data_IF_181454702148
#
_entry.id   IF_181454702148
#
_cell.length_a   1.000
_cell.length_b   1.000
_cell.length_c   1.000
_cell.angle_alpha   90.00
_cell.angle_beta   90.00
_cell.angle_gamma   90.00
#
_symmetry.space_group_name_H-M   'P 1'
#
loop_
_entity.id
_entity.type
_entity.pdbx_description
1 polymer ?
#
# COMPACT_ATOMS: atom_id res chain seq x y z
N UNK A 1 -10.11 -11.33 -3.14
CA UNK A 1 -9.61 -10.48 -1.72
C UNK A 1 -10.85 -10.36 -1.28
N UNK A 2 -11.29 -10.14 0.44
CA UNK A 2 -12.23 -9.84 0.93
C UNK A 2 -11.94 -8.61 1.64
N UNK A 3 -12.57 -7.17 1.21
CA UNK A 3 -12.30 -6.33 1.68
C UNK A 3 -12.36 -5.92 2.90
N UNK A 4 -11.32 -5.57 3.63
CA UNK A 4 -11.39 -5.97 5.09
C UNK A 4 -11.91 -4.15 5.33
N UNK A 5 -11.06 -3.29 5.09
CA UNK A 5 -11.58 -1.78 5.61
C UNK A 5 -11.60 -0.92 4.20
N UNK A 6 -12.28 0.26 4.05
CA UNK A 6 -11.66 1.37 3.40
C UNK A 6 -11.28 2.41 4.51
N UNK A 7 -9.99 3.24 4.54
CA UNK A 7 -9.72 4.25 4.99
C UNK A 7 -10.15 5.70 4.21
N UNK A 8 -11.19 5.73 4.34
CA UNK A 8 -11.74 7.55 3.88
C UNK A 8 -10.78 8.84 4.17
N UNK A 9 -10.55 9.30 2.96
CA UNK A 9 -9.73 10.81 2.53
C UNK A 9 -10.82 11.54 3.27
N UNK A 10 -12.01 11.80 3.90
CA UNK A 10 -12.78 12.54 4.01
C UNK A 10 -11.98 13.87 5.08
N UNK A 11 -10.88 13.26 5.62
CA UNK A 11 -10.42 14.70 6.41
C UNK A 11 -8.76 14.91 6.48
N UNK A 12 -8.56 14.72 5.52
CA UNK A 12 -7.07 15.16 4.81
C UNK A 12 -6.15 16.29 5.20
N UNK A 13 -6.91 17.07 5.80
CA UNK A 13 -6.55 18.68 6.23
C UNK A 13 -6.75 19.53 4.65
N UNK A 14 -6.37 20.63 4.85
CA UNK A 14 -6.60 21.51 3.99
C UNK A 14 -6.26 21.28 2.15
N UNK A 15 -7.14 21.88 1.37
CA UNK A 15 -6.76 20.56 0.30
C UNK A 15 -5.26 20.55 -0.75
N UNK A 16 -5.63 19.65 -1.39
CA UNK A 16 -4.26 18.72 -1.68
C UNK A 16 -3.75 20.11 -2.94
N UNK A 17 -2.54 20.22 -3.08
CA UNK A 17 -1.47 21.48 -3.90
C UNK A 17 -1.77 21.21 -5.12
N UNK A 18 -1.94 22.26 -5.79
CA UNK A 18 -1.68 22.36 -7.48
C UNK A 18 -0.89 21.62 -7.82
N UNK A 19 -0.98 20.58 -8.79
CA UNK A 19 -0.14 19.60 -9.46
C UNK A 19 0.00 18.02 -8.66
N UNK A 20 -0.78 18.10 -7.61
CA UNK A 20 -0.98 16.76 -6.44
C UNK A 20 -1.50 15.73 -7.77
N UNK A 21 -0.99 14.68 -7.71
CA UNK A 21 -1.66 13.77 -8.10
C UNK A 21 -1.72 12.36 -7.39
N UNK A 22 -2.83 11.38 -7.31
CA UNK A 22 -3.22 9.96 -6.77
C UNK A 22 -2.08 9.15 -7.26
N UNK A 23 -1.86 8.30 -6.37
CA UNK A 23 -1.06 7.35 -6.63
C UNK A 23 -1.72 5.75 -6.02
N UNK A 24 -2.28 5.56 -6.86
CA UNK A 24 -2.71 3.84 -6.20
C UNK A 24 -1.47 2.86 -5.81
N UNK A 25 -1.66 2.19 -4.99
CA UNK A 25 -0.58 1.05 -4.77
C UNK A 25 -1.55 0.48 -3.67
N UNK A 26 -1.14 -0.92 -4.43
CA UNK A 26 -1.20 -2.53 -3.59
C UNK A 26 0.00 -2.81 -2.50
N UNK A 27 -0.31 -3.06 -1.25
CA UNK A 27 0.43 -4.11 -0.09
C UNK A 27 -0.21 -5.22 0.54
N UNK A 28 0.78 -6.11 0.79
CA UNK A 28 0.35 -7.02 0.72
C UNK A 28 1.24 -7.60 2.60
N UNK A 29 0.38 -8.51 2.80
CA UNK A 29 0.80 -9.56 4.17
C UNK A 29 0.72 -10.68 4.10
N UNK A 30 2.42 -10.90 3.60
CA UNK A 30 2.47 -12.53 3.48
C UNK A 30 2.81 -13.58 4.42
N UNK A 31 2.15 -14.21 4.38
CA UNK A 31 2.89 -15.54 5.40
C UNK A 31 3.56 -16.72 4.65
N UNK A 32 4.88 -17.01 5.80
CA UNK A 32 5.45 -18.32 5.72
C UNK A 32 4.88 -19.30 5.75
N UNK A 33 5.13 -20.46 5.38
CA UNK A 33 4.88 -22.33 6.38
C UNK A 33 4.78 -21.97 7.90
N UNK A 34 5.36 -21.16 8.76
CA UNK A 34 5.23 -21.17 10.03
C UNK A 34 5.03 -19.59 10.99
N UNK A 35 3.80 -19.48 9.94
CA UNK A 35 2.84 -17.75 10.12
C UNK A 35 3.72 -16.78 10.51
N UNK A 36 4.86 -16.53 9.63
CA UNK A 36 5.77 -15.41 10.24
C UNK A 36 5.74 -14.64 9.20
N UNK A 37 5.41 -12.89 9.14
CA UNK A 37 4.89 -11.90 8.41
C UNK A 37 6.55 -11.34 7.40
N UNK A 38 6.48 -11.75 6.44
CA UNK A 38 7.71 -10.96 5.40
C UNK A 38 7.29 -9.18 6.03
N UNK A 39 8.39 -8.59 5.95
CA UNK A 39 9.10 -7.25 6.20
C UNK A 39 10.21 -6.94 4.93
N UNK A 40 10.04 -5.52 3.92
CA UNK A 40 10.54 -5.23 3.80
C UNK A 40 11.75 -4.34 4.58
N UNK A 41 13.64 -4.36 4.24
CA UNK A 41 14.35 -3.52 5.29
C UNK A 41 14.57 -2.26 3.83
N UNK A 42 13.36 -0.89 4.29
CA UNK A 42 14.05 0.01 3.17
C UNK A 42 15.64 0.71 4.14
N UNK A 43 16.66 0.11 3.84
CA UNK A 43 18.19 0.38 4.45
C UNK A 43 18.59 1.98 4.40
N UNK A 44 17.97 2.76 3.18
CA UNK A 44 18.35 3.80 2.75
C UNK A 44 17.89 5.14 4.22
N UNK A 45 16.26 4.45 4.79
CA UNK A 45 15.85 5.56 5.91
C UNK A 45 15.52 4.29 7.35
N UNK A 46 16.34 2.84 7.01
CA UNK A 46 16.23 2.15 8.53
C UNK A 46 14.84 2.27 8.93
N UNK A 47 14.01 1.82 7.97
CA UNK A 47 13.06 1.26 8.53
C UNK A 47 12.22 0.35 7.88
N UNK A 48 11.36 -0.80 8.77
CA UNK A 48 10.51 -1.85 7.66
C UNK A 48 9.33 -1.75 7.14
N UNK A 49 8.97 -2.21 6.01
CA UNK A 49 7.34 -2.23 5.29
C UNK A 49 7.06 -3.06 4.74
N UNK A 50 5.69 -3.28 5.07
CA UNK A 50 5.14 -4.19 3.98
C UNK A 50 5.48 -4.33 2.79
N UNK A 51 5.79 -5.90 1.74
CA UNK A 51 6.30 -5.79 0.55
C UNK A 51 4.90 -5.10 -0.37
N UNK A 52 4.93 -4.73 -1.88
CA UNK A 52 4.13 -4.21 -2.22
C UNK A 52 4.56 -3.23 -3.34
N UNK A 53 3.40 -2.19 -3.86
CA UNK A 53 4.45 -1.49 -4.92
C UNK A 53 2.93 -0.63 -5.58
N UNK A 54 3.62 0.21 -6.49
CA UNK A 54 2.26 1.25 -7.15
C UNK A 54 1.00 0.31 -8.17
N UNK A 55 0.13 0.67 -8.43
CA UNK A 55 -0.60 0.05 -9.77
C UNK A 55 -0.40 0.83 -10.83
N UNK A 56 0.24 0.28 -11.86
CA UNK A 56 0.03 0.93 -12.98
C UNK A 56 -0.80 0.99 -14.26
N UNK A 57 -1.37 1.40 -15.05
CA UNK A 57 -1.94 1.70 -15.96
C UNK A 57 -2.24 -0.16 -16.64
N UNK A 58 -4.14 -0.69 -16.40
CA UNK A 58 -4.45 -2.18 -16.44
C UNK A 58 -4.12 -3.07 -15.45
N UNK A 59 -3.69 -2.42 -14.39
CA UNK A 59 -3.14 -3.55 -13.60
C UNK A 59 -4.20 -3.50 -12.44
N UNK A 60 -4.51 -4.53 -12.20
CA UNK A 60 -5.57 -4.85 -11.17
C UNK A 60 -5.52 -5.09 -9.85
N UNK A 61 -5.66 -4.16 -9.02
CA UNK A 61 -5.17 -4.79 -7.71
C UNK A 61 -6.10 -4.96 -6.72
N UNK A 62 -7.22 -5.31 -7.69
CA UNK A 62 -8.84 -5.82 -6.34
C UNK A 62 -8.85 -7.20 -6.37
N UNK A 63 -7.72 -8.53 -7.10
CA UNK A 63 -7.84 -9.87 -7.35
C UNK A 63 -6.50 -10.30 -6.75
N UNK A 64 -5.89 -10.24 -5.47
CA UNK A 64 -5.35 -11.23 -4.57
C UNK A 64 -5.88 -11.81 -3.68
#
# INVERSE_FOLDING_TARGET
MKLLATIDPENLGPGLPDGWRERRASRAVVFDEKDRVAFLFVSKHGYYKLPGGGIEEGEDGSNV
#
